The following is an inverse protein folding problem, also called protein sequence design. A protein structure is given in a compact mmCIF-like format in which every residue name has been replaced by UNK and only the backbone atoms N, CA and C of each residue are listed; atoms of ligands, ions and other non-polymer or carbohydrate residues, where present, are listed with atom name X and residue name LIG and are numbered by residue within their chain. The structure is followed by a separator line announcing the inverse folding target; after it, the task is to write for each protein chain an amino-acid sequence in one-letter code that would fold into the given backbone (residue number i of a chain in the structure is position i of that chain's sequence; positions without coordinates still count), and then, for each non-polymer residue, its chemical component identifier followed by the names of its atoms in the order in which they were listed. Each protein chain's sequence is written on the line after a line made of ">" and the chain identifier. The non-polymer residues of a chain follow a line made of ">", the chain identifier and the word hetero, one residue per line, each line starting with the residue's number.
data_IF_586769988823
#
_entry.id   IF_586769988823
#
_cell.length_a   1.000
_cell.length_b   1.000
_cell.length_c   1.000
_cell.angle_alpha   90.00
_cell.angle_beta   90.00
_cell.angle_gamma   90.00
#
_symmetry.space_group_name_H-M   'P 1'
#
loop_
_entity.id
_entity.type
_entity.pdbx_description
1 polymer ?
#
# COMPACT_ATOMS: atom_id res chain seq x y z
N UNK A 1 8.30 28.66 -2.90
CA UNK A 1 9.43 27.15 -2.66
C UNK A 1 8.67 26.39 -1.03
N UNK A 2 8.78 26.45 0.00
CA UNK A 2 9.21 25.73 1.16
C UNK A 2 7.29 25.67 1.50
N UNK A 3 6.27 26.89 1.01
CA UNK A 3 5.03 26.14 1.64
C UNK A 3 4.46 25.22 0.48
N UNK A 4 5.14 25.27 -0.96
CA UNK A 4 4.79 24.22 -2.26
C UNK A 4 5.17 23.15 -1.74
N UNK A 5 6.61 22.72 -1.18
CA UNK A 5 6.83 21.14 -0.91
C UNK A 5 6.26 20.82 0.64
N UNK A 6 5.50 21.63 1.61
CA UNK A 6 4.81 21.41 2.68
C UNK A 6 3.23 21.12 2.37
N UNK A 7 2.89 21.29 1.16
CA UNK A 7 1.29 21.19 0.30
C UNK A 7 1.43 19.86 0.15
N UNK A 8 2.49 19.81 -0.53
CA UNK A 8 2.58 18.52 -1.39
C UNK A 8 3.02 17.23 -0.41
N UNK A 9 3.67 17.10 0.31
CA UNK A 9 3.76 16.14 1.39
C UNK A 9 2.94 16.12 2.14
N UNK A 10 1.64 17.41 2.49
CA UNK A 10 0.46 17.22 3.03
C UNK A 10 -0.71 16.47 2.51
N UNK A 11 -0.77 16.67 1.24
CA UNK A 11 -1.69 16.26 -0.06
C UNK A 11 -1.67 14.70 0.22
N UNK A 12 0.16 13.62 0.25
CA UNK A 12 0.19 12.73 0.86
C UNK A 12 -0.51 11.86 1.68
N UNK A 13 0.10 12.69 2.57
CA UNK A 13 -0.46 12.22 3.71
C UNK A 13 -1.81 12.34 4.12
N UNK A 14 -2.69 13.11 4.32
CA UNK A 14 -3.95 13.17 4.49
C UNK A 14 -5.12 12.38 3.94
N UNK A 15 -4.81 12.05 2.96
CA UNK A 15 -5.41 11.33 1.95
C UNK A 15 -5.40 10.01 2.46
N UNK A 16 -4.19 9.44 2.39
CA UNK A 16 -3.50 8.39 3.00
C UNK A 16 -3.73 7.97 4.46
N UNK A 17 -3.95 8.98 5.12
CA UNK A 17 -4.49 8.40 6.35
C UNK A 17 -5.98 8.13 6.19
N UNK A 18 -6.71 8.90 5.62
CA UNK A 18 -8.29 8.83 5.70
C UNK A 18 -8.59 7.33 4.87
N UNK A 19 -8.16 6.77 3.61
CA UNK A 19 -8.12 5.72 2.75
C UNK A 19 -7.55 4.09 4.06
N UNK A 20 -6.57 4.30 4.83
CA UNK A 20 -6.28 3.62 5.16
C UNK A 20 -7.54 3.56 6.62
N UNK A 21 -8.21 4.67 6.76
CA UNK A 21 -8.97 4.60 8.34
C UNK A 21 -10.14 3.59 7.28
N UNK A 22 -10.63 4.03 6.26
CA UNK A 22 -11.66 3.33 5.69
C UNK A 22 -11.61 1.99 4.56
N UNK A 23 -10.48 1.61 4.87
CA UNK A 23 -10.13 0.24 4.33
C UNK A 23 -10.13 -0.64 5.40
N UNK A 24 -9.47 0.06 6.58
CA UNK A 24 -8.87 -0.95 7.91
C UNK A 24 -10.28 -1.19 8.81
N UNK A 25 -11.22 -0.12 8.87
CA UNK A 25 -12.00 0.23 9.91
C UNK A 25 -13.40 0.10 9.05
N UNK A 26 -13.65 -0.43 8.38
CA UNK A 26 -15.16 -1.00 7.90
C UNK A 26 -16.59 -0.42 8.98
N UNK A 27 -17.48 0.15 8.94
CA UNK A 27 -19.02 0.44 9.60
C UNK A 27 -19.41 -0.75 10.03
N UNK A 28 -19.35 -1.76 9.31
CA UNK A 28 -20.34 -2.96 9.30
C UNK A 28 -19.37 -4.35 9.74
N UNK A 29 -18.59 -4.28 10.42
CA UNK A 29 -17.32 -5.35 10.74
C UNK A 29 -18.18 -6.90 10.74
N UNK A 30 -19.05 -6.74 11.18
CA UNK A 30 -20.08 -8.11 12.02
C UNK A 30 -20.30 -8.58 10.44
N UNK A 31 -20.38 -8.26 9.53
CA UNK A 31 -20.72 -8.65 8.12
C UNK A 31 -19.46 -9.00 7.25
N UNK A 32 -18.22 -9.06 7.92
CA UNK A 32 -17.22 -9.79 7.09
C UNK A 32 -17.10 -11.07 7.29
N UNK A 33 -16.53 -11.48 6.81
CA UNK A 33 -16.27 -12.97 6.78
C UNK A 33 -14.84 -12.80 7.98
N UNK A 34 -13.87 -11.69 8.21
CA UNK A 34 -13.15 -11.41 8.84
C UNK A 34 -12.86 -10.65 9.64
N UNK A 35 -13.05 -10.71 11.07
CA UNK A 35 -13.72 -9.50 12.24
C UNK A 35 -11.65 -8.90 12.61
N UNK A 36 -11.28 -8.13 12.55
CA UNK A 36 -9.78 -7.89 12.98
C UNK A 36 -8.90 -8.96 12.81
N UNK A 37 -8.97 -10.06 11.50
CA UNK A 37 -8.38 -11.06 11.25
C UNK A 37 -8.29 -12.61 12.13
N UNK A 38 -9.56 -12.26 12.72
CA UNK A 38 -10.13 -13.62 13.20
C UNK A 38 -11.39 -14.06 12.56
N UNK A 39 -11.20 -15.32 11.75
CA UNK A 39 -12.67 -15.91 11.36
C UNK A 39 -13.14 -15.73 11.71
N UNK A 40 -14.93 -15.16 11.39
CA UNK A 40 -16.39 -15.01 11.80
C UNK A 40 -16.56 -16.07 12.22
N UNK A 41 -17.91 -16.17 13.10
CA UNK A 41 -18.33 -17.49 13.73
C UNK A 41 -19.64 -17.17 14.34
N UNK A 42 -20.80 -18.32 13.60
CA UNK A 42 -22.25 -18.21 14.46
C UNK A 42 -22.40 -17.60 16.00
N UNK A 43 -21.25 -18.39 16.90
CA UNK A 43 -21.40 -17.56 18.14
C UNK A 43 -21.26 -16.27 18.08
N UNK A 44 -20.55 -15.54 17.45
CA UNK A 44 -20.07 -14.29 17.40
C UNK A 44 -21.72 -13.19 17.01
N UNK A 45 -23.05 -13.56 16.70
CA UNK A 45 -23.82 -13.02 16.34
C UNK A 45 -24.90 -13.40 17.17
N UNK A 46 -24.74 -13.85 18.76
CA UNK A 46 -25.55 -14.57 19.33
C UNK A 46 -25.30 -13.42 20.68
N UNK A 47 -26.47 -13.46 21.51
CA UNK A 47 -26.89 -12.86 22.81
C UNK A 47 -25.72 -11.43 22.96
N UNK A 48 -25.03 -11.79 24.16
CA UNK A 48 -24.37 -10.85 24.60
C UNK A 48 -22.83 -11.27 24.00
N UNK A 49 -22.38 -12.35 23.23
CA UNK A 49 -21.44 -12.39 22.17
C UNK A 49 -21.34 -11.06 21.33
N UNK A 50 -23.18 -10.73 20.53
CA UNK A 50 -22.82 -9.86 19.69
C UNK A 50 -22.63 -8.57 19.90
N UNK A 51 -23.32 -8.08 21.20
CA UNK A 51 -22.71 -7.02 21.46
C UNK A 51 -21.56 -6.44 21.98
N UNK A 52 -20.93 -7.78 22.54
CA UNK A 52 -19.01 -7.53 22.50
C UNK A 52 -18.23 -7.26 21.30
N UNK A 53 -19.00 -7.88 20.35
CA UNK A 53 -18.19 -8.05 18.91
C UNK A 53 -18.10 -6.25 18.75
N UNK A 54 -19.39 -5.86 18.24
CA UNK A 54 -19.85 -4.48 18.11
C UNK A 54 -19.00 -3.88 19.41
N UNK A 55 -19.07 -3.74 20.54
CA UNK A 55 -18.09 -3.20 21.38
C UNK A 55 -16.56 -2.89 21.18
N UNK A 56 -16.38 -4.06 20.63
CA UNK A 56 -14.78 -4.43 20.09
C UNK A 56 -14.49 -3.59 18.81
N UNK A 57 -15.64 -3.56 18.21
CA UNK A 57 -15.45 -3.01 16.54
C UNK A 57 -15.28 -1.41 16.75
N UNK A 58 -16.48 -1.21 17.45
CA UNK A 58 -16.90 0.42 17.85
C UNK A 58 -15.64 1.53 18.97
N UNK A 59 -15.00 0.29 19.35
CA UNK A 59 -13.88 1.28 20.41
C UNK A 59 -12.49 1.26 19.48
N UNK A 60 -12.19 0.11 18.54
CA UNK A 60 -11.23 -0.02 17.65
C UNK A 60 -11.42 1.23 16.70
N UNK A 61 -12.82 1.24 15.98
CA UNK A 61 -12.76 1.90 14.90
C UNK A 61 -12.39 4.05 15.28
N UNK A 62 -13.43 4.10 17.09
CA UNK A 62 -13.07 5.24 17.56
C UNK A 62 -11.57 5.49 17.52
N UNK A 63 -11.03 4.12 17.92
CA UNK A 63 -9.78 4.72 18.60
C UNK A 63 -8.51 5.12 16.66
N UNK A 64 -8.91 4.52 15.99
CA UNK A 64 -8.21 4.90 14.70
C UNK A 64 -8.65 6.48 14.43
N UNK A 65 -10.07 6.29 14.26
CA UNK A 65 -10.16 7.66 13.80
C UNK A 65 -9.90 9.08 14.93
N UNK A 66 -9.69 8.37 16.17
CA UNK A 66 -8.87 9.44 17.12
C UNK A 66 -7.15 9.57 16.14
N UNK A 67 -6.67 9.01 16.08
CA UNK A 67 -5.29 8.78 15.86
C UNK A 67 -5.25 9.50 14.17
N UNK A 68 -6.53 9.11 13.41
CA UNK A 68 -6.58 9.73 12.06
C UNK A 68 -6.62 11.19 12.22
N UNK A 69 -7.30 11.76 12.67
CA UNK A 69 -7.62 13.37 13.43
C UNK A 69 -6.37 13.77 13.48
N UNK A 70 -6.05 13.42 14.25
CA UNK A 70 -4.69 13.85 15.30
C UNK A 70 -3.62 13.82 14.14
N UNK A 71 -3.47 13.21 13.49
CA UNK A 71 -2.60 13.47 12.33
C UNK A 71 -2.86 14.20 11.10
N UNK A 72 -3.94 14.33 10.76
CA UNK A 72 -4.39 15.52 9.83
C UNK A 72 -4.64 16.97 10.28
N UNK A 73 -4.71 16.70 11.78
CA UNK A 73 -4.72 17.83 12.35
C UNK A 73 -2.72 18.53 12.67
N UNK A 74 -2.58 17.77 12.81
CA UNK A 74 -0.98 18.01 13.14
C UNK A 74 -0.34 18.28 11.53
N UNK A 75 -0.89 17.75 10.82
CA UNK A 75 -0.39 17.87 8.90
C UNK A 75 -1.04 19.27 8.70
N UNK A 76 -2.46 19.74 9.10
CA UNK A 76 -2.14 21.31 8.78
C UNK A 76 -1.47 22.21 9.12
N UNK A 77 -0.99 22.01 10.74
CA UNK A 77 -0.83 22.76 11.76
C UNK A 77 0.98 23.07 10.86
N UNK A 78 1.96 21.90 10.65
CA UNK A 78 3.03 21.71 10.17
C UNK A 78 3.24 22.31 8.45
N UNK A 79 2.24 22.46 7.94
CA UNK A 79 1.81 23.06 7.05
C UNK A 79 2.18 24.60 6.86
N UNK A 80 1.85 25.18 8.01
CA UNK A 80 1.71 26.84 8.74
C UNK A 80 3.12 27.19 9.53
N UNK A 81 3.66 26.12 9.95
CA UNK A 81 4.83 26.49 10.91
C UNK A 81 6.30 27.32 10.01
N UNK A 82 6.60 28.10 10.35
CA UNK A 82 7.52 29.08 9.95
C UNK A 82 8.99 28.26 9.35
N UNK A 83 9.42 27.54 10.37
CA UNK A 83 10.51 27.14 10.37
C UNK A 83 9.98 25.89 9.30
N UNK A 84 10.94 26.20 8.09
CA UNK A 84 10.53 25.02 7.11
C UNK A 84 11.23 23.84 7.18
N UNK A 85 12.66 24.17 7.63
CA UNK A 85 13.47 22.50 7.69
C UNK A 85 12.64 21.45 9.34
N UNK A 86 12.34 22.22 9.84
CA UNK A 86 12.14 21.52 10.76
C UNK A 86 10.44 20.97 10.85
N UNK A 87 9.74 22.16 9.83
CA UNK A 87 8.14 21.34 9.70
C UNK A 87 8.31 20.93 8.79
N UNK A 88 8.83 20.31 7.44
CA UNK A 88 9.34 19.15 6.78
C UNK A 88 9.57 17.81 7.12
N UNK A 89 10.89 17.91 7.77
CA UNK A 89 11.07 17.32 8.71
C UNK A 89 10.12 16.17 9.57
N UNK A 90 9.95 17.31 10.44
CA UNK A 90 8.38 16.76 10.86
C UNK A 90 7.19 16.10 10.17
N UNK A 91 6.90 16.73 8.98
CA UNK A 91 6.18 16.24 7.78
C UNK A 91 6.34 15.06 7.80
N UNK A 92 7.79 14.56 7.30
CA UNK A 92 7.89 13.41 6.58
C UNK A 92 8.37 12.29 7.99
N UNK A 93 8.83 12.68 8.91
CA UNK A 93 8.19 11.85 10.33
C UNK A 93 6.94 11.38 10.39
N UNK A 94 5.71 12.00 10.10
CA UNK A 94 4.35 11.88 10.19
C UNK A 94 3.53 11.09 9.13
N UNK A 95 4.61 11.01 8.18
CA UNK A 95 4.43 9.32 7.20
C UNK A 95 4.40 8.52 7.99
N UNK A 96 5.45 8.13 8.74
CA UNK A 96 5.78 7.46 9.43
C UNK A 96 4.76 6.97 10.79
N UNK A 97 3.87 7.84 11.00
CA UNK A 97 2.96 8.16 12.20
C UNK A 97 2.02 7.23 11.60
N UNK A 98 1.23 7.09 10.22
CA UNK A 98 0.47 6.63 9.85
C UNK A 98 0.12 5.12 9.99
N UNK A 99 1.66 4.71 10.38
CA UNK A 99 1.47 2.97 10.81
C UNK A 99 0.97 2.97 12.29
N UNK A 100 0.43 4.29 12.62
CA UNK A 100 0.32 4.06 14.10
C UNK A 100 -1.54 3.59 13.72
N UNK A 101 -2.11 4.10 12.76
CA UNK A 101 -3.40 3.74 12.65
C UNK A 101 -4.05 2.08 12.77
N UNK A 102 -2.46 1.06 12.43
CA UNK A 102 -2.86 -0.16 12.52
C UNK A 102 -2.63 -0.67 14.14
N UNK A 103 -2.64 0.26 15.24
CA UNK A 103 -2.57 0.17 16.54
C UNK A 103 -4.44 -0.60 16.99
N UNK A 104 -5.09 -0.25 16.57
CA UNK A 104 -6.56 -0.25 16.93
C UNK A 104 -6.97 -1.45 16.45
N UNK A 105 -6.25 -1.97 15.07
CA UNK A 105 -6.22 -2.83 14.51
C UNK A 105 -5.97 -4.55 15.60
N UNK A 106 -4.54 -4.12 15.73
CA UNK A 106 -4.16 -5.07 16.49
C UNK A 106 -4.97 -5.54 17.76
N UNK A 107 -4.86 -4.62 18.62
CA UNK A 107 -5.91 -4.18 19.43
C UNK A 107 -7.30 -5.40 19.54
N UNK A 108 -8.13 -5.08 18.68
CA UNK A 108 -9.19 -5.66 17.87
C UNK A 108 -8.85 -7.08 17.87
N UNK A 109 -7.80 -7.47 17.16
CA UNK A 109 -7.48 -9.15 16.67
C UNK A 109 -7.15 -9.43 18.39
N UNK A 110 -6.54 -9.09 19.38
CA UNK A 110 -6.28 -9.93 20.59
C UNK A 110 -7.67 -9.87 21.07
N UNK A 111 -8.40 -8.86 20.92
CA UNK A 111 -9.97 -9.12 21.67
C UNK A 111 -10.61 -10.17 21.54
N UNK A 112 -11.12 -9.98 19.96
CA UNK A 112 -11.83 -11.12 19.35
C UNK A 112 -10.77 -12.65 19.70
N UNK A 113 -9.45 -12.67 19.45
CA UNK A 113 -9.30 -14.17 19.94
C UNK A 113 -9.27 -14.38 21.32
N UNK A 114 -9.36 -13.64 22.51
CA UNK A 114 -9.62 -13.78 23.49
C UNK A 114 -10.94 -14.30 23.24
N UNK A 115 -12.38 -13.49 22.54
CA UNK A 115 -13.73 -13.61 23.16
C UNK A 115 -14.30 -14.99 22.25
N UNK A 116 -13.03 -15.97 20.95
CA UNK A 116 -13.14 -16.81 20.78
C UNK A 116 -12.90 -17.56 21.42
N UNK A 117 -12.10 -17.86 22.37
CA UNK A 117 -11.47 -18.55 23.59
C UNK A 117 -12.75 -18.98 24.31
N UNK A 118 -13.36 -17.89 24.81
CA UNK A 118 -14.20 -17.87 25.75
C UNK A 118 -15.47 -18.23 25.13
N UNK A 119 -15.53 -18.31 24.35
CA UNK A 119 -16.82 -18.81 23.86
C UNK A 119 -16.68 -20.33 23.18
N UNK A 120 -15.66 -20.79 24.07
CA UNK A 120 -15.28 -22.19 23.55
C UNK A 120 -15.11 -22.42 22.14
N UNK A 121 -15.02 -21.97 20.97
CA UNK A 121 -14.44 -22.39 19.62
C UNK A 121 -13.42 -22.97 19.44
N UNK A 122 -13.84 -24.14 18.67
CA UNK A 122 -12.34 -24.77 18.64
C UNK A 122 -11.93 -24.96 17.21
N UNK A 123 -10.82 -24.75 17.17
CA UNK A 123 -10.10 -24.93 15.23
C UNK A 123 -10.73 -26.20 14.96
N UNK A 124 -11.28 -25.99 14.01
CA UNK A 124 -12.03 -26.89 13.28
C UNK A 124 -11.78 -26.79 11.79
N UNK A 125 -11.81 -27.67 10.99
CA UNK A 125 -12.05 -27.35 9.08
C UNK A 125 -10.72 -28.00 9.05
N UNK A 126 -10.58 -28.12 7.32
CA UNK A 126 -9.70 -29.27 6.59
C UNK A 126 -8.64 -28.38 5.92
N UNK A 127 -7.39 -28.53 6.02
CA UNK A 127 -6.67 -27.76 4.14
C UNK A 127 -6.91 -28.60 2.51
N UNK A 128 -7.24 -27.78 2.03
CA UNK A 128 -7.69 -28.09 0.94
C UNK A 128 -6.78 -27.97 -0.03
N UNK A 129 -6.46 -28.71 -1.12
CA UNK A 129 -5.63 -28.46 -2.25
C UNK A 129 -6.46 -28.92 -3.75
N UNK A 130 -6.22 -27.88 -4.90
CA UNK A 130 -6.96 -28.43 -5.83
C UNK A 130 -5.37 -28.04 -6.72
N UNK A 131 -5.61 -29.74 -7.25
CA UNK A 131 -4.44 -30.21 -7.91
C UNK A 131 -4.02 -30.09 -8.99
N UNK A 132 -5.72 -29.93 -9.99
CA UNK A 132 -5.73 -29.75 -11.31
C UNK A 132 -4.99 -28.30 -12.15
N UNK A 133 -5.39 -27.46 -11.17
CA UNK A 133 -5.40 -25.89 -11.44
C UNK A 133 -4.01 -25.16 -10.47
N UNK A 134 -3.30 -25.88 -10.26
CA UNK A 134 -1.86 -25.50 -9.07
C UNK A 134 -0.86 -24.79 -9.45
N UNK A 135 -0.96 -24.73 -11.14
CA UNK A 135 -0.21 -23.60 -11.75
C UNK A 135 -0.40 -23.10 -12.76
N UNK A 136 -1.99 -23.09 -13.31
CA UNK A 136 -2.14 -22.43 -14.71
C UNK A 136 -3.25 -21.31 -14.34
N UNK A 137 -3.29 -20.73 -13.52
CA UNK A 137 -4.16 -19.60 -13.61
C UNK A 137 -3.51 -18.16 -12.92
N UNK A 138 -3.53 -17.62 -14.29
CA UNK A 138 -2.94 -16.00 -14.49
C UNK A 138 -3.55 -15.46 -14.69
N UNK A 139 -3.21 -14.47 -14.07
CA UNK A 139 -4.03 -12.82 -14.68
C UNK A 139 -3.32 -11.76 -14.97
N UNK A 140 -1.80 -11.75 -14.80
CA UNK A 140 -1.39 -10.73 -15.48
C UNK A 140 -0.87 -10.71 -16.32
N UNK A 141 -0.70 -9.46 -16.99
CA UNK A 141 -0.41 -9.86 -18.82
C UNK A 141 0.74 -9.51 -18.81
N UNK A 142 1.99 -9.83 -18.53
CA UNK A 142 3.24 -9.07 -18.46
C UNK A 142 3.75 -7.98 -19.48
N UNK A 143 3.50 -8.36 -20.99
CA UNK A 143 3.97 -7.25 -21.88
C UNK A 143 3.49 -5.78 -21.30
N UNK A 144 1.88 -5.83 -20.94
CA UNK A 144 1.09 -4.52 -21.08
C UNK A 144 1.76 -3.75 -19.83
N UNK A 145 2.43 -4.23 -18.48
CA UNK A 145 3.33 -3.85 -17.30
C UNK A 145 4.51 -3.81 -18.00
N UNK A 146 5.37 -4.16 -19.17
CA UNK A 146 6.85 -4.16 -19.62
C UNK A 146 6.80 -3.06 -20.13
N UNK A 147 5.97 -2.48 -20.98
CA UNK A 147 5.62 -1.24 -21.95
C UNK A 147 5.88 0.12 -21.11
N UNK A 148 5.20 0.21 -20.22
CA UNK A 148 5.15 1.37 -19.56
C UNK A 148 6.40 1.88 -18.85
N UNK A 149 7.18 0.62 -18.62
CA UNK A 149 8.38 0.60 -18.00
C UNK A 149 9.42 1.02 -18.92
N UNK A 150 9.68 0.72 -20.28
CA UNK A 150 10.61 0.93 -21.34
C UNK A 150 10.24 2.14 -21.43
N UNK A 151 9.09 2.95 -21.49
CA UNK A 151 9.20 4.42 -21.83
C UNK A 151 9.16 5.00 -20.40
N UNK A 152 9.36 4.88 -19.35
CA UNK A 152 10.34 5.58 -18.25
C UNK A 152 11.54 5.41 -18.32
N UNK A 153 12.05 3.97 -18.66
CA UNK A 153 13.72 4.04 -19.20
C UNK A 153 13.80 5.20 -20.20
N UNK A 154 13.48 5.34 -21.51
CA UNK A 154 13.31 6.22 -22.10
C UNK A 154 13.54 7.67 -21.89
N UNK A 155 12.06 7.85 -21.26
CA UNK A 155 11.86 9.26 -20.58
C UNK A 155 13.26 9.35 -19.66
N UNK A 156 14.03 8.83 -18.75
CA UNK A 156 15.09 8.83 -18.05
C UNK A 156 16.52 8.91 -18.93
N UNK A 157 17.21 8.18 -20.16
CA UNK A 157 17.37 8.58 -20.58
C UNK A 157 17.69 9.48 -21.36
N UNK A 158 16.45 9.94 -22.21
CA UNK A 158 16.42 11.59 -22.30
C UNK A 158 16.91 12.46 -21.38
N UNK A 159 16.38 12.42 -20.48
CA UNK A 159 16.55 13.26 -19.27
C UNK A 159 17.91 13.65 -18.55
N UNK A 160 18.78 12.15 -18.54
CA UNK A 160 19.59 12.38 -18.87
C UNK A 160 20.79 12.69 -19.94
N UNK A 161 20.83 12.85 -21.13
CA UNK A 161 20.95 13.66 -22.06
C UNK A 161 20.75 14.74 -22.06
N UNK A 162 19.96 15.33 -22.05
CA UNK A 162 19.04 17.06 -21.60
C UNK A 162 20.23 17.12 -20.54
N UNK A 163 20.21 16.71 -19.12
CA UNK A 163 21.06 17.40 -18.02
C UNK A 163 22.83 17.26 -18.09
N UNK A 164 23.18 16.71 -19.30
CA UNK A 164 24.38 16.08 -19.11
C UNK A 164 24.88 17.19 -20.58
N UNK A 165 23.84 17.74 -20.92
CA UNK A 165 24.09 18.77 -22.08
C UNK A 165 24.10 18.32 -24.18
N UNK A 166 24.09 16.99 -23.64
CA UNK A 166 24.11 16.00 -25.18
C UNK A 166 22.97 16.42 -25.56
N UNK A 167 22.04 16.74 -25.54
CA UNK A 167 20.83 17.26 -26.06
C UNK A 167 20.14 18.68 -25.37
N UNK A 168 20.66 19.77 -26.89
CA UNK A 168 20.14 21.07 -25.67
C UNK A 168 18.99 21.10 -26.34
N UNK A 169 18.02 21.28 -25.64
CA UNK A 169 16.31 21.70 -25.89
C UNK A 169 15.96 23.30 -25.73
N UNK A 170 16.47 23.65 -24.37
CA UNK A 170 16.39 25.08 -23.87
C UNK A 170 17.41 26.01 -23.37
N UNK A 171 18.06 26.95 -23.72
CA UNK A 171 19.27 27.73 -23.81
C UNK A 171 20.04 27.37 -22.39
N UNK A 172 18.83 27.72 -21.04
CA UNK A 172 19.24 27.67 -19.49
C UNK A 172 18.15 26.87 -19.34
N UNK A 173 18.19 25.54 -18.50
CA UNK A 173 17.03 25.02 -17.48
C UNK A 173 17.16 25.28 -16.41
N UNK A 174 15.58 25.53 -16.03
CA UNK A 174 15.62 27.05 -14.77
C UNK A 174 15.67 26.28 -13.70
N UNK A 175 16.69 24.77 -13.61
CA UNK A 175 16.46 23.92 -12.64
C UNK A 175 17.94 23.41 -11.90
N UNK A 176 17.91 23.00 -11.16
CA UNK A 176 19.53 21.99 -10.46
C UNK A 176 20.07 21.64 -11.59
N UNK A 177 21.63 21.34 -12.01
CA UNK A 177 21.71 20.39 -12.60
C UNK A 177 21.52 19.42 -11.99
N UNK A 178 20.84 18.26 -12.71
CA UNK A 178 20.68 16.81 -12.63
C UNK A 178 19.49 16.60 -11.74
N UNK A 179 18.32 17.99 -12.03
CA UNK A 179 16.93 17.49 -11.15
C UNK A 179 15.94 17.08 -12.45
N UNK A 180 16.19 16.61 -13.51
CA UNK A 180 15.48 16.15 -14.78
C UNK A 180 15.67 14.64 -14.73
N UNK A 181 17.09 14.16 -14.16
CA UNK A 181 17.18 13.19 -14.11
C UNK A 181 17.29 12.65 -12.91
N UNK A 182 16.96 12.99 -11.89
CA UNK A 182 16.87 12.71 -10.53
C UNK A 182 15.15 12.22 -10.32
N UNK A 183 14.79 12.97 -10.92
CA UNK A 183 13.05 13.16 -11.19
C UNK A 183 12.77 12.00 -11.28
N UNK A 184 13.30 11.87 -12.95
CA UNK A 184 12.44 10.49 -14.05
C UNK A 184 13.60 9.10 -12.87
N UNK A 185 14.13 9.32 -12.74
CA UNK A 185 14.93 8.12 -12.33
C UNK A 185 14.18 7.45 -10.76
N UNK A 186 13.82 8.62 -10.29
CA UNK A 186 13.06 8.10 -9.18
C UNK A 186 11.17 7.44 -9.57
N UNK A 187 10.98 7.95 -10.34
CA UNK A 187 9.88 6.74 -11.40
C UNK A 187 10.22 6.08 -11.73
N UNK A 188 11.18 5.93 -12.52
CA UNK A 188 11.59 4.91 -13.35
C UNK A 188 12.11 3.71 -11.91
N UNK A 189 12.18 3.94 -10.71
CA UNK A 189 12.67 3.19 -9.73
C UNK A 189 11.09 2.28 -8.82
N UNK A 190 10.38 3.53 -8.85
CA UNK A 190 8.91 2.92 -8.74
C UNK A 190 8.48 1.80 -9.61
N UNK A 191 8.91 2.27 -10.89
CA UNK A 191 8.15 1.41 -12.28
C UNK A 191 8.83 0.03 -11.81
N UNK A 192 10.20 -0.06 -12.05
CA UNK A 192 11.03 -1.15 -11.85
C UNK A 192 10.54 -1.86 -10.45
N UNK A 193 10.68 -1.32 -9.30
CA UNK A 193 9.85 -2.36 -8.32
C UNK A 193 7.80 -3.13 -8.70
N UNK A 194 7.74 -1.98 -9.22
CA UNK A 194 6.24 -2.41 -9.55
C UNK A 194 6.29 -4.09 -10.17
N UNK A 195 7.23 -3.97 -11.15
CA UNK A 195 7.79 -5.64 -11.89
C UNK A 195 7.54 -7.10 -10.73
N UNK A 196 8.43 -7.40 -9.62
CA UNK A 196 8.52 -8.12 -9.02
C UNK A 196 7.23 -8.13 -8.33
N UNK A 197 6.56 -6.89 -7.44
CA UNK A 197 5.34 -7.04 -6.83
C UNK A 197 4.49 -7.52 -7.30
N UNK A 198 4.37 -7.07 -8.77
CA UNK A 198 3.02 -7.76 -9.60
C UNK A 198 2.91 -9.34 -10.05
N UNK A 199 4.56 -9.70 -10.25
CA UNK A 199 5.06 -11.01 -10.48
C UNK A 199 4.56 -12.04 -9.33
N UNK A 200 4.87 -11.18 -8.00
CA UNK A 200 4.34 -11.88 -6.94
C UNK A 200 3.10 -11.78 -6.43
N UNK A 201 2.01 -11.11 -6.98
CA UNK A 201 0.81 -11.10 -6.49
C UNK A 201 0.13 -12.09 -7.50
N UNK A 202 0.04 -12.15 -8.91
CA UNK A 202 -0.02 -13.70 -9.80
C UNK A 202 0.27 -14.97 -9.32
N UNK A 203 1.61 -14.95 -8.57
CA UNK A 203 1.92 -16.34 -8.64
C UNK A 203 1.44 -16.28 -6.84
N UNK A 204 0.76 -15.82 -6.62
CA UNK A 204 0.20 -16.57 -4.95
C UNK A 204 -0.70 -17.59 -5.64
N UNK A 205 -0.91 -18.35 -4.51
CA UNK A 205 -0.91 -19.98 -4.46
C UNK A 205 -2.87 -19.61 -4.98
N UNK A 206 -3.14 -20.16 -5.36
CA UNK A 206 -4.48 -20.16 -5.70
C UNK A 206 -5.33 -20.64 -4.12
N UNK A 207 -6.29 -19.92 -3.94
CA UNK A 207 -7.24 -20.06 -2.94
C UNK A 207 -8.31 -21.49 -3.19
N UNK A 208 -8.69 -22.27 -2.38
CA UNK A 208 -9.89 -23.33 -2.77
C UNK A 208 -10.93 -23.09 -1.94
N UNK A 209 -12.19 -22.75 -2.66
CA UNK A 209 -13.37 -22.28 -2.03
C UNK A 209 -14.21 -23.39 -2.33
N UNK A 210 -14.23 -24.23 -3.21
CA UNK A 210 -15.12 -25.09 -3.62
C UNK A 210 -14.24 -26.59 -3.94
N UNK A 211 -15.37 -27.52 -3.71
CA UNK A 211 -14.61 -29.02 -4.54
C UNK A 211 -14.44 -28.88 -6.00
N UNK A 212 -15.21 -27.94 -6.76
CA UNK A 212 -15.09 -27.98 -8.16
C UNK A 212 -14.09 -26.57 -8.47
N UNK A 213 -13.33 -27.78 -9.03
CA UNK A 213 -12.02 -27.25 -9.53
C UNK A 213 -12.12 -26.21 -10.68
N UNK A 214 -13.19 -26.16 -11.45
CA UNK A 214 -13.33 -24.95 -12.44
C UNK A 214 -13.77 -23.30 -12.06
N UNK A 215 -14.38 -23.50 -10.48
CA UNK A 215 -14.83 -22.51 -9.92
C UNK A 215 -13.99 -21.70 -9.23
N UNK A 216 -13.13 -23.15 -8.24
CA UNK A 216 -11.91 -22.19 -8.13
C UNK A 216 -10.83 -21.34 -8.97
N UNK A 217 -10.81 -22.22 -10.87
CA UNK A 217 -10.01 -21.36 -11.37
C UNK A 217 -10.55 -20.32 -11.68
N UNK A 218 -12.15 -19.63 -11.93
CA UNK A 218 -12.28 -18.65 -12.09
C UNK A 218 -12.75 -17.66 -11.23
N UNK A 219 -12.13 -18.03 -9.89
CA UNK A 219 -12.83 -17.40 -8.82
C UNK A 219 -10.95 -16.63 -8.50
N UNK A 220 -10.07 -17.70 -8.95
CA UNK A 220 -8.58 -17.11 -8.75
C UNK A 220 -8.18 -16.57 -10.12
N UNK A 221 -8.66 -16.62 -11.01
CA UNK A 221 -8.11 -15.68 -12.32
C UNK A 221 -8.99 -14.79 -11.94
N UNK A 222 -10.15 -14.43 -11.73
CA UNK A 222 -11.13 -13.21 -11.13
C UNK A 222 -10.05 -12.02 -10.84
N UNK A 223 -9.33 -13.14 -9.29
CA UNK A 223 -9.00 -11.97 -8.40
C UNK A 223 -7.48 -11.87 -8.93
N UNK A 224 -6.34 -12.09 -9.49
CA UNK A 224 -5.45 -12.19 -10.07
C UNK A 224 -5.20 -11.40 -11.52
N UNK A 225 -6.54 -11.14 -11.97
CA UNK A 225 -6.64 -10.17 -13.10
C UNK A 225 -7.01 -8.69 -12.77
N UNK A 226 -8.00 -8.71 -11.69
CA UNK A 226 -8.03 -7.47 -11.37
C UNK A 226 -6.89 -6.83 -10.04
N UNK A 227 -6.01 -7.72 -9.55
CA UNK A 227 -4.75 -6.99 -9.47
C UNK A 227 -3.84 -6.74 -10.38
N UNK A 228 -3.61 -7.53 -11.62
CA UNK A 228 -2.89 -7.28 -12.61
C UNK A 228 -2.97 -6.23 -13.67
N UNK A 229 -4.32 -5.74 -13.81
CA UNK A 229 -5.07 -4.74 -13.87
C UNK A 229 -5.00 -3.57 -12.87
N UNK A 230 -4.64 -3.45 -12.15
CA UNK A 230 -4.23 -2.82 -11.26
C UNK A 230 -3.31 -2.39 -11.60
N UNK A 231 -1.75 -2.51 -11.42
CA UNK A 231 -0.17 -2.79 -11.31
C UNK A 231 0.15 -2.39 -12.59
N UNK A 232 -0.93 -2.75 -14.03
CA UNK A 232 -0.76 -2.58 -15.05
C UNK A 232 -0.86 -0.65 -15.33
N UNK A 233 -2.27 -0.80 -14.30
CA UNK A 233 -3.04 0.99 -14.62
C UNK A 233 -1.97 1.80 -13.89
N UNK A 234 -1.37 1.04 -12.66
CA UNK A 234 -0.17 2.30 -11.57
C UNK A 234 0.95 2.32 -12.72
N UNK A 235 1.44 1.50 -13.21
CA UNK A 235 2.50 1.79 -13.83
C UNK A 235 2.17 2.64 -14.97
N UNK A 236 1.23 2.80 -15.84
CA UNK A 236 0.83 3.93 -16.69
C UNK A 236 0.91 4.92 -16.27
N UNK A 237 -0.21 5.34 -15.21
CA UNK A 237 -0.29 6.33 -14.06
C UNK A 237 1.15 7.02 -14.31
N UNK A 238 2.18 5.96 -13.62
CA UNK A 238 3.37 6.74 -12.96
C UNK A 238 4.20 7.09 -14.07
N UNK A 239 4.28 6.25 -15.20
CA UNK A 239 5.20 6.75 -16.42
C UNK A 239 4.84 8.01 -17.18
N UNK A 240 3.18 7.82 -17.30
CA UNK A 240 2.61 9.31 -18.32
C UNK A 240 2.69 10.13 -17.68
N UNK A 241 2.82 10.69 -16.35
CA UNK A 241 2.91 11.36 -14.69
C UNK A 241 4.59 12.03 -14.93
N UNK A 242 5.48 11.18 -15.30
CA UNK A 242 7.04 11.56 -14.95
C UNK A 242 7.20 12.23 -16.59
N UNK A 243 6.54 11.55 -17.61
CA UNK A 243 6.86 12.47 -19.06
C UNK A 243 5.98 13.95 -19.06
N UNK A 244 4.89 13.76 -18.25
CA UNK A 244 3.74 15.99 -17.98
C UNK A 244 5.09 16.22 -17.46
N UNK A 245 5.49 15.46 -15.89
CA UNK A 245 6.13 16.72 -14.88
C UNK A 245 7.13 17.17 -15.61
N UNK A 246 8.04 15.79 -16.34
CA UNK A 246 9.32 16.27 -17.28
C UNK A 246 9.27 17.66 -18.29
N UNK A 247 8.10 17.67 -18.81
CA UNK A 247 7.53 18.35 -19.72
C UNK A 247 6.91 19.81 -19.17
N UNK A 248 6.67 19.73 -17.92
CA UNK A 248 6.22 21.11 -17.09
C UNK A 248 7.46 21.43 -16.55
N UNK A 249 8.96 21.09 -16.13
CA UNK A 249 9.95 21.48 -15.73
C UNK A 249 10.25 22.15 -16.55
N UNK A 250 10.33 21.73 -18.03
CA UNK A 250 11.67 22.10 -19.48
C UNK A 250 10.82 23.45 -19.93
N UNK A 251 9.28 23.66 -19.51
CA UNK A 251 9.26 24.35 -20.80
C UNK A 251 8.19 25.34 -20.37
N UNK A 252 7.11 25.31 -18.67
CA UNK A 252 6.01 26.07 -18.67
C UNK A 252 6.66 26.71 -16.97
N UNK A 253 7.21 25.78 -16.46
CA UNK A 253 7.88 25.95 -14.67
C UNK A 253 6.88 26.50 -13.90
N UNK A 254 5.57 26.11 -13.33
CA UNK A 254 5.13 27.29 -12.90
C UNK A 254 4.56 25.87 -11.41
N UNK A 255 4.90 26.66 -10.17
CA UNK A 255 4.06 25.89 -8.90
C UNK A 255 2.94 25.30 -9.12
N UNK A 256 2.38 26.42 -9.57
CA UNK A 256 0.52 25.68 -9.02
C UNK A 256 0.28 24.76 -10.49
N UNK A 257 1.03 25.12 -11.61
CA UNK A 257 0.92 23.50 -12.54
C UNK A 257 1.29 22.22 -12.17
N UNK A 258 2.55 22.14 -11.52
CA UNK A 258 3.07 21.03 -10.65
C UNK A 258 2.02 20.35 -9.86
N UNK A 259 1.89 21.70 -8.73
CA UNK A 259 0.64 21.23 -8.05
C UNK A 259 -0.45 20.59 -7.87
N UNK A 260 -0.90 20.76 -9.15
CA UNK A 260 -2.21 20.59 -9.86
C UNK A 260 -1.92 18.94 -10.85
N UNK A 261 -0.91 18.90 -11.30
CA UNK A 261 -0.19 18.09 -11.95
C UNK A 261 -0.18 16.56 -10.44
N UNK A 262 0.45 16.88 -9.96
CA UNK A 262 0.78 15.92 -8.45
C UNK A 262 -0.86 15.77 -7.83
N UNK A 263 -1.80 16.55 -7.72
CA UNK A 263 -2.97 16.19 -7.13
C UNK A 263 -3.79 15.14 -8.28
N UNK A 264 -3.66 15.71 -9.23
CA UNK A 264 -4.11 14.87 -10.36
C UNK A 264 -3.75 13.53 -10.30
N UNK A 265 -2.48 13.03 -10.28
CA UNK A 265 -1.50 11.80 -10.09
C UNK A 265 -2.14 11.26 -8.77
N UNK A 266 -2.20 11.47 -7.86
CA UNK A 266 -2.74 10.68 -6.84
C UNK A 266 -4.57 10.39 -6.53
N UNK A 267 -4.92 11.68 -7.08
CA UNK A 267 -6.53 11.32 -7.50
C UNK A 267 -6.78 10.28 -8.27
N UNK A 268 -5.62 10.37 -9.43
CA UNK A 268 -5.68 8.85 -10.66
C UNK A 268 -5.31 7.26 -9.63
N UNK A 269 -4.43 7.25 -9.10
CA UNK A 269 -3.52 6.11 -7.99
C UNK A 269 -4.85 6.13 -7.26
N UNK A 270 -5.39 6.47 -6.62
CA UNK A 270 -6.54 6.48 -5.35
C UNK A 270 -7.71 5.72 -5.93
N UNK A 271 -7.77 6.71 -7.26
CA UNK A 271 -9.14 5.74 -8.01
C UNK A 271 -8.98 4.53 -8.38
N UNK A 272 -7.51 4.13 -9.17
CA UNK A 272 -7.30 2.81 -9.45
C UNK A 272 -7.45 1.96 -8.21
N UNK A 273 -6.99 1.92 -6.89
CA UNK A 273 -6.97 1.47 -6.04
C UNK A 273 -8.18 1.06 -5.79
N UNK A 274 -9.16 2.34 -5.60
CA UNK A 274 -10.34 2.27 -5.01
C UNK A 274 -11.38 1.26 -6.24
N UNK A 275 -11.14 1.46 -7.29
CA UNK A 275 -11.94 0.28 -8.13
C UNK A 275 -11.32 -0.74 -8.18
N UNK A 276 -10.21 -1.34 -7.93
CA UNK A 276 -9.87 -2.66 -7.56
C UNK A 276 -9.85 -3.13 -6.39
N UNK A 277 -10.31 -2.44 -5.34
CA UNK A 277 -11.14 -2.71 -4.07
C UNK A 277 -12.30 -3.06 -4.25
N UNK A 278 -13.04 -1.83 -4.75
CA UNK A 278 -14.36 -2.58 -5.33
C UNK A 278 -14.57 -3.58 -5.73
N UNK A 279 -13.64 -3.71 -6.85
CA UNK A 279 -14.24 -5.25 -7.79
C UNK A 279 -13.71 -6.60 -7.00
N UNK A 280 -12.62 -6.71 -6.26
CA UNK A 280 -12.01 -7.40 -5.09
C UNK A 280 -13.65 -7.96 -4.36
N UNK A 281 -14.07 -6.96 -3.75
CA UNK A 281 -15.23 -7.37 -2.80
C UNK A 281 -16.75 -7.74 -4.11
N UNK A 282 -16.31 -7.12 -5.11
CA UNK A 282 -17.96 -8.00 -6.18
C UNK A 282 -17.28 -8.93 -6.35
N UNK A 283 -16.30 -9.54 -6.23
CA UNK A 283 -15.58 -10.99 -6.72
C UNK A 283 -16.32 -12.00 -5.61
N UNK A 284 -15.49 -11.41 -4.32
CA UNK A 284 -15.52 -12.16 -2.97
C UNK A 284 -16.91 -12.39 -2.93
N UNK A 285 -18.20 -11.41 -3.10
CA UNK A 285 -19.66 -11.18 -3.13
C UNK A 285 -20.11 -12.16 -3.96
N UNK A 286 -19.74 -12.46 -5.22
CA UNK A 286 -20.44 -13.08 -6.00
C UNK A 286 -19.81 -15.09 -6.29
N UNK A 287 -18.89 -14.79 -5.85
CA UNK A 287 -18.56 -16.58 -4.99
C UNK A 287 -18.95 -17.33 -3.83
N UNK A 288 -19.50 -16.40 -3.31
CA UNK A 288 -20.33 -16.37 -1.89
C UNK A 288 -20.28 -17.50 -1.65
N UNK A 289 -22.26 -17.68 -2.56
CA UNK A 289 -22.77 -19.12 -2.68
C UNK A 289 -21.91 -20.32 -3.41
N UNK A 290 -20.84 -19.59 -3.94
CA UNK A 290 -19.95 -21.20 -4.46
C UNK A 290 -19.18 -22.06 -3.41
N UNK A 291 -19.03 -20.66 -2.16
CA UNK A 291 -18.08 -21.29 -1.16
C UNK A 291 -18.99 -22.41 -0.25
N UNK A 292 -18.20 -23.71 -0.15
CA UNK A 292 -19.03 -25.05 -0.30
C UNK A 292 -17.88 -25.61 1.36
N UNK A 293 -16.64 -25.14 1.47
CA UNK A 293 -15.53 -25.39 2.20
C UNK A 293 -15.47 -24.78 3.67
N UNK A 294 -15.25 -26.14 4.49
CA UNK A 294 -15.56 -25.21 6.12
C UNK A 294 -13.57 -25.32 5.78
N UNK A 295 -12.87 -24.18 5.67
CA UNK A 295 -11.38 -24.08 5.78
C UNK A 295 -10.72 -24.45 7.37
N UNK A 296 -9.47 -24.54 7.29
CA UNK A 296 -9.01 -24.48 8.68
C UNK A 296 -8.84 -23.64 9.40
N UNK A 297 -9.28 -23.77 10.47
CA UNK A 297 -8.55 -22.16 11.31
C UNK A 297 -7.30 -21.99 11.29
N UNK A 298 -6.49 -21.00 11.01
CA UNK A 298 -5.46 -20.42 11.01
C UNK A 298 -5.34 -19.18 11.80
N UNK A 299 -6.37 -18.76 12.67
CA UNK A 299 -6.19 -17.43 13.43
C UNK A 299 -4.63 -17.18 14.33
N UNK A 300 -4.71 -18.36 14.86
CA UNK A 300 -3.13 -18.64 15.45
C UNK A 300 -1.91 -17.79 14.73
N UNK A 301 -1.94 -18.07 13.34
CA UNK A 301 -0.90 -17.63 12.70
C UNK A 301 -0.57 -16.24 11.98
N UNK A 302 -1.86 -15.56 12.49
CA UNK A 302 -1.79 -14.24 12.00
C UNK A 302 -1.65 -13.11 13.08
N UNK A 303 -0.11 -12.85 13.61
CA UNK A 303 -0.17 -11.92 14.72
C UNK A 303 -0.35 -10.44 14.37
N UNK A 304 -1.94 -9.86 15.48
CA UNK A 304 -2.28 -8.33 15.57
C UNK A 304 -3.38 -8.79 14.21
N UNK A 305 -3.61 -9.88 13.57
CA UNK A 305 -4.39 -10.08 12.56
C UNK A 305 -3.86 -9.02 10.90
N UNK A 306 -1.91 -9.12 11.46
CA UNK A 306 -1.72 -8.34 10.18
C UNK A 306 -0.55 -9.12 9.96
N UNK A 307 0.37 -9.48 10.60
CA UNK A 307 1.61 -10.57 9.99
C UNK A 307 1.59 -11.45 10.13
N UNK A 308 1.39 -12.39 9.20
CA UNK A 308 1.52 -14.35 8.62
C UNK A 308 2.48 -14.58 8.97
N UNK A 309 2.51 -15.47 10.28
CA UNK A 309 3.81 -16.18 10.84
C UNK A 309 3.25 -18.10 11.00
N UNK A 310 3.42 -19.21 10.35
CA UNK A 310 3.48 -20.38 10.25
C UNK A 310 4.44 -20.68 9.16
N UNK A 311 5.43 -21.82 10.42
CA UNK A 311 6.53 -22.51 9.79
C UNK A 311 6.41 -23.82 9.26
N UNK A 312 5.07 -24.10 9.62
CA UNK A 312 4.49 -25.51 8.96
C UNK A 312 3.71 -24.87 7.14
N UNK A 313 4.32 -23.94 6.92
CA UNK A 313 3.66 -23.36 5.57
C UNK A 313 4.63 -22.79 4.83
N UNK A 314 5.34 -23.94 3.46
CA UNK A 314 6.12 -23.48 2.72
C UNK A 314 5.93 -22.36 1.99
N UNK A 315 4.68 -21.45 1.66
CA UNK A 315 4.23 -20.62 0.71
C UNK A 315 5.35 -19.33 1.32
N UNK A 316 5.70 -18.60 0.88
CA UNK A 316 6.74 -17.56 0.63
C UNK A 316 5.38 -16.15 0.79
N UNK A 317 4.44 -16.49 0.16
CA UNK A 317 3.42 -15.36 -0.14
C UNK A 317 2.00 -15.32 -0.03
N UNK A 318 1.14 -15.33 0.99
CA UNK A 318 -0.10 -15.83 1.63
C UNK A 318 -1.03 -14.49 1.27
N UNK A 319 -2.60 -14.82 0.72
CA UNK A 319 -3.53 -13.83 0.48
C UNK A 319 -3.61 -13.42 2.18
N UNK A 320 -3.92 -11.68 2.21
CA UNK A 320 -4.16 -11.28 3.51
C UNK A 320 -5.37 -11.36 3.90
N UNK A 321 -5.40 -11.66 5.35
CA UNK A 321 -7.04 -11.97 5.76
C UNK A 321 -7.55 -10.33 5.49
N UNK A 322 -6.61 -9.55 5.67
CA UNK A 322 -6.74 -8.14 6.17
C UNK A 322 -6.47 -6.92 4.70
N UNK A 323 -7.73 -6.21 4.96
CA UNK A 323 -7.33 -5.79 3.75
C UNK A 323 -7.46 -6.27 2.28
N UNK A 324 -7.19 -5.82 1.24
CA UNK A 324 -6.69 -6.78 -0.28
C UNK A 324 -5.42 -6.56 -0.66
N UNK A 325 -4.56 -7.80 -1.10
CA UNK A 325 -3.46 -8.50 -1.59
C UNK A 325 -2.98 -9.42 -1.01
N UNK A 326 -1.28 -9.55 -1.17
CA UNK A 326 -0.75 -10.40 -0.26
C UNK A 326 -0.02 -10.21 0.90
N UNK A 327 0.42 -10.97 1.52
CA UNK A 327 1.73 -11.19 2.81
C UNK A 327 2.82 -11.91 2.27
N UNK A 328 3.75 -11.65 3.11
CA UNK A 328 4.96 -12.67 3.60
C UNK A 328 4.35 -13.42 4.47
N UNK A 329 4.64 -14.90 4.15
CA UNK A 329 5.10 -15.50 5.74
C UNK A 329 6.39 -15.44 6.15
N UNK A 330 6.57 -14.73 7.24
CA UNK A 330 7.27 -14.17 8.10
C UNK A 330 8.36 -15.42 8.50
N UNK A 331 7.85 -16.56 8.75
CA UNK A 331 8.26 -17.98 9.19
C UNK A 331 9.60 -18.55 7.95
N UNK A 332 8.85 -18.06 6.80
CA UNK A 332 9.82 -18.58 5.78
C UNK A 332 10.84 -18.19 5.41
N UNK A 333 12.12 -18.89 5.15
CA UNK A 333 13.52 -18.38 5.28
C UNK A 333 13.72 -17.08 4.43
N UNK A 334 13.27 -16.83 3.34
CA UNK A 334 13.00 -15.41 2.04
C UNK A 334 12.25 -14.80 3.10
N UNK A 335 11.54 -14.54 3.48
CA UNK A 335 10.40 -13.75 4.57
C UNK A 335 11.04 -13.22 5.80
N UNK A 336 11.66 -13.93 6.31
CA UNK A 336 13.02 -13.32 7.10
C UNK A 336 13.64 -12.45 6.76
N UNK A 337 14.50 -12.80 5.86
CA UNK A 337 15.23 -11.52 5.03
C UNK A 337 14.69 -10.72 4.81
N UNK A 338 13.46 -10.29 3.67
CA UNK A 338 12.66 -9.46 3.62
C UNK A 338 12.01 -8.83 4.91
N UNK A 339 12.03 -9.20 6.08
CA UNK A 339 11.66 -8.54 6.97
C UNK A 339 12.59 -7.79 8.03
N UNK A 340 13.78 -8.56 7.75
CA UNK A 340 14.68 -7.68 8.27
C UNK A 340 15.23 -6.31 7.52
N UNK A 341 15.54 -6.55 6.06
CA UNK A 341 15.90 -6.11 4.85
C UNK A 341 14.74 -4.53 5.04
N UNK A 342 13.38 -4.85 4.91
CA UNK A 342 12.41 -3.64 5.43
C UNK A 342 12.63 -3.17 6.15
N UNK A 343 13.05 -3.92 7.77
CA UNK A 343 13.00 -3.01 8.90
C UNK A 343 14.29 -2.18 8.69
N UNK A 344 15.62 -2.35 8.41
CA UNK A 344 16.39 -1.35 8.15
C UNK A 344 16.62 -0.18 7.33
N UNK A 345 15.42 -0.71 6.24
CA UNK A 345 15.29 0.08 5.41
C UNK A 345 14.34 1.30 6.06
N UNK A 346 13.40 0.96 6.94
CA UNK A 346 12.54 2.09 7.52
C UNK A 346 13.16 2.61 8.74
N UNK A 347 14.16 1.72 9.20
CA UNK A 347 14.66 2.56 10.79
C UNK A 347 15.63 3.12 10.49
N UNK A 348 16.69 2.89 9.00
CA UNK A 348 17.70 3.78 8.48
C UNK A 348 17.05 4.80 7.61
N UNK A 349 16.37 4.83 7.28
CA UNK A 349 15.84 5.97 6.87
C UNK A 349 14.78 7.29 7.70
N UNK A 350 14.66 6.87 8.53
CA UNK A 350 14.11 8.00 9.80
C UNK A 350 15.36 7.90 10.52
N UNK A 351 16.08 6.96 10.90
CA UNK A 351 17.57 7.72 11.94
C UNK A 351 18.68 8.47 11.01
N UNK A 352 18.62 8.42 9.27
CA UNK A 352 19.20 9.63 8.28
C UNK A 352 18.60 10.18 8.13
N UNK A 353 17.24 10.52 8.06
CA UNK A 353 15.97 12.38 7.91
C UNK A 353 16.53 12.74 9.57
N UNK A 354 16.75 12.21 10.55
CA UNK A 354 17.17 12.81 12.26
C UNK A 354 18.59 13.42 11.92
N UNK A 355 18.95 12.77 11.49
CA UNK A 355 21.09 13.02 10.98
C UNK A 355 21.37 13.78 10.45
N UNK A 356 20.57 13.91 9.25
CA UNK A 356 21.17 15.30 8.35
C UNK A 356 20.04 16.45 9.20
N UNK A 357 18.78 16.19 9.68
CA UNK A 357 18.54 17.24 10.48
C UNK A 357 19.22 17.96 11.08
N UNK A 358 19.91 17.06 12.45
CA UNK A 358 20.66 17.46 13.81
C UNK A 358 21.79 17.91 12.71
N UNK A 359 22.70 17.67 11.96
CA UNK A 359 23.92 17.91 11.89
C UNK A 359 23.51 19.35 10.36
N UNK A 360 22.65 19.92 10.42
CA UNK A 360 22.81 20.68 9.59
C UNK A 360 22.65 21.00 7.90
N UNK A 361 22.98 19.75 7.60
CA UNK A 361 23.34 18.63 6.15
C UNK A 361 22.26 19.20 5.63
N UNK A 362 20.58 19.33 6.34
CA UNK A 362 19.48 20.13 5.54
C UNK A 362 19.74 21.29 5.17
N UNK A 363 20.03 22.02 5.91
CA UNK A 363 20.40 23.40 5.32
C UNK A 363 21.55 23.66 4.35
N UNK A 364 22.87 22.63 4.59
CA UNK A 364 23.54 22.49 3.73
C UNK A 364 23.34 21.90 2.04
N UNK A 365 21.94 21.00 2.34
CA UNK A 365 21.41 21.16 1.35
C UNK A 365 20.18 21.56 0.76
N UNK A 366 20.60 23.24 0.57
CA UNK A 366 20.17 23.93 0.11
C UNK A 366 20.19 23.63 -1.44
N UNK A 367 19.27 23.35 -2.50
CA UNK A 367 19.12 23.48 -3.53
C UNK A 367 19.69 24.94 -3.97
N UNK A 368 20.66 25.03 -4.16
CA UNK A 368 21.10 26.51 -4.75
C UNK A 368 19.91 26.48 -5.81
N UNK A 369 18.82 27.25 -5.60
CA UNK A 369 17.88 27.99 -6.44
C UNK A 369 18.64 28.83 -7.32
N UNK A 370 18.95 28.98 -8.85
CA UNK A 370 19.14 30.20 -9.39
C UNK A 370 18.62 31.45 -9.05
N UNK A 371 17.70 31.78 -7.38
CA UNK A 371 16.86 32.61 -7.18
C UNK A 371 16.55 32.60 -5.46
N UNK A 372 17.27 32.88 -4.80
CA UNK A 372 17.14 33.81 -3.81
C UNK A 372 17.08 32.82 -2.54
#
# INVERSE_FOLDING_TARGET
>A
MDLLVKLLIAICIIPSAVVMLMLAFPKNPEKRKMIFGVRDNPKFHEGEAAKRVKAIADSCRKGALIITVIICIATVILVFVPAANVAMLALTLLVFALFLIAIPYGKGNMEMKSLKKELGITKSGTVYADLKNANVVHGLKMPWLILPNALALLETIFAVLVDFGVIRIVDDLAIEKYALTMMTASFLFVAIIMIPVAYIMDNIRNTVISKDSSVNANYNRAKKKCWGDLFIAMSWINTLFAGVLMTLYMFIYNDIAVLIGVIAYLVLIMAAVLIAAKLQASIEKRYERDTDLELLDDDDCWILGMFYYNPNDTRLNVEKRFGYGGTVNIAHPAGKVIMVLTAILLLGTIVFIIWAAVTGNLDKLQINTPFG
#
